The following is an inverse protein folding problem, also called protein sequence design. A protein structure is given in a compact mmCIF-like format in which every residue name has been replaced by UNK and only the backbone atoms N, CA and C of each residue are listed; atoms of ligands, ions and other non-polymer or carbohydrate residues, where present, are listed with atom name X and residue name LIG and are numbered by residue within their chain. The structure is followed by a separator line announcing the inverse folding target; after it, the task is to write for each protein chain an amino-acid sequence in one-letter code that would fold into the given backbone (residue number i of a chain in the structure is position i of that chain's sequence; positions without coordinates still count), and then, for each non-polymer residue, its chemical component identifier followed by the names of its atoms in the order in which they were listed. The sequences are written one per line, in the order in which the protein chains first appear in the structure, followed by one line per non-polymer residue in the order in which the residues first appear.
data_IF_376063046620
#
_entry.id   IF_376063046620
#
_cell.length_a   1.000
_cell.length_b   1.000
_cell.length_c   1.000
_cell.angle_alpha   90.00
_cell.angle_beta   90.00
_cell.angle_gamma   90.00
#
_symmetry.space_group_name_H-M   'P 1'
#
loop_
_entity.id
_entity.type
_entity.pdbx_description
1 polymer ?
#
# COMPACT_ATOMS: atom_id res chain seq x y z
N UNK A 1 3.93 -28.85 -95.64
CA UNK A 1 4.74 -29.73 -94.58
C UNK A 1 3.66 -30.85 -93.98
N UNK A 2 4.49 -31.56 -94.00
CA UNK A 2 3.62 -32.85 -93.62
C UNK A 2 2.79 -32.93 -92.04
N UNK A 3 1.42 -33.27 -91.69
CA UNK A 3 0.46 -33.91 -90.62
C UNK A 3 1.80 -33.97 -89.70
N UNK A 4 3.19 -34.95 -90.17
CA UNK A 4 3.93 -35.19 -89.15
C UNK A 4 4.80 -34.57 -88.41
N UNK A 5 5.05 -33.35 -88.71
CA UNK A 5 5.74 -32.36 -88.12
C UNK A 5 5.25 -31.56 -86.97
N UNK A 6 4.05 -31.58 -87.10
CA UNK A 6 3.10 -30.56 -86.27
C UNK A 6 3.07 -31.69 -84.84
N UNK A 7 2.92 -32.91 -85.06
CA UNK A 7 2.86 -34.12 -83.76
C UNK A 7 4.31 -33.63 -82.46
N UNK A 8 5.30 -34.09 -83.81
CA UNK A 8 7.18 -34.12 -83.14
C UNK A 8 6.90 -32.57 -82.48
N UNK A 9 6.47 -31.39 -82.81
CA UNK A 9 6.55 -30.46 -81.75
C UNK A 9 5.71 -29.79 -80.62
N UNK A 10 4.38 -31.15 -80.79
CA UNK A 10 3.51 -30.81 -79.82
C UNK A 10 4.21 -32.10 -78.48
N UNK A 11 4.56 -33.01 -78.86
CA UNK A 11 5.48 -33.99 -77.79
C UNK A 11 6.93 -33.28 -77.14
N UNK A 12 7.55 -32.10 -77.86
CA UNK A 12 8.42 -31.40 -77.61
C UNK A 12 7.84 -30.59 -76.76
N UNK A 13 7.24 -29.88 -76.81
CA UNK A 13 6.36 -29.04 -75.97
C UNK A 13 6.14 -29.64 -74.59
N UNK A 14 5.10 -30.54 -74.53
CA UNK A 14 4.66 -31.19 -73.76
C UNK A 14 6.13 -32.01 -72.45
N UNK A 15 7.15 -32.10 -73.45
CA UNK A 15 8.45 -33.05 -72.35
C UNK A 15 8.85 -31.47 -72.22
N UNK A 16 8.87 -31.01 -72.59
CA UNK A 16 9.55 -29.22 -72.24
C UNK A 16 8.51 -28.73 -70.91
N UNK A 17 7.43 -28.87 -70.52
CA UNK A 17 6.61 -28.30 -70.23
C UNK A 17 6.63 -29.58 -68.30
N UNK A 18 6.92 -30.84 -68.72
CA UNK A 18 7.31 -31.79 -68.15
C UNK A 18 8.31 -31.56 -67.37
N UNK A 19 9.48 -31.26 -67.49
CA UNK A 19 10.87 -31.07 -67.15
C UNK A 19 10.86 -29.85 -66.29
N UNK A 20 10.16 -29.10 -67.18
CA UNK A 20 9.73 -27.51 -66.31
C UNK A 20 9.01 -27.27 -65.08
N UNK A 21 8.01 -28.86 -64.88
CA UNK A 21 7.48 -28.82 -63.76
C UNK A 21 8.07 -29.38 -63.32
N UNK A 22 8.67 -30.39 -63.33
CA UNK A 22 10.08 -31.47 -62.25
C UNK A 22 10.82 -30.45 -61.98
N UNK A 23 11.66 -29.67 -62.42
CA UNK A 23 12.95 -28.71 -61.91
C UNK A 23 12.22 -27.71 -60.60
N UNK A 24 10.76 -27.22 -61.25
CA UNK A 24 10.28 -26.43 -60.42
C UNK A 24 9.75 -27.09 -59.06
N UNK A 25 8.84 -28.44 -58.96
CA UNK A 25 8.68 -29.02 -57.68
C UNK A 25 10.87 -29.87 -57.15
N UNK A 26 11.62 -29.28 -57.57
CA UNK A 26 12.65 -29.76 -56.71
C UNK A 26 13.08 -28.26 -56.28
N UNK A 27 13.08 -27.57 -56.06
CA UNK A 27 13.04 -26.26 -55.22
C UNK A 27 11.93 -26.15 -54.12
N UNK A 28 12.44 -27.09 -53.60
CA UNK A 28 11.68 -26.79 -51.65
C UNK A 28 11.94 -25.63 -51.31
N UNK A 29 10.50 -25.04 -50.58
CA UNK A 29 9.49 -24.09 -50.32
C UNK A 29 10.62 -23.60 -48.96
N UNK A 30 12.18 -23.30 -49.13
CA UNK A 30 12.87 -22.35 -47.99
C UNK A 30 12.16 -22.00 -47.00
N UNK A 31 11.32 -22.29 -46.02
CA UNK A 31 10.30 -21.80 -44.75
C UNK A 31 11.66 -20.73 -44.17
N UNK A 32 11.26 -18.99 -44.63
CA UNK A 32 12.16 -18.30 -44.16
C UNK A 32 11.79 -18.30 -42.30
N UNK A 33 12.50 -18.03 -41.30
CA UNK A 33 12.49 -17.99 -40.36
C UNK A 33 13.74 -17.43 -39.65
N UNK A 34 13.27 -16.46 -38.35
CA UNK A 34 13.93 -15.86 -37.61
C UNK A 34 14.84 -16.74 -36.71
N UNK A 35 16.10 -16.65 -36.75
CA UNK A 35 17.19 -17.21 -35.69
C UNK A 35 17.60 -16.49 -34.66
N UNK A 36 17.25 -17.42 -33.45
CA UNK A 36 17.62 -16.73 -31.95
C UNK A 36 19.09 -17.72 -31.57
N UNK A 37 19.71 -16.87 -30.79
CA UNK A 37 20.68 -17.68 -29.96
C UNK A 37 20.37 -18.27 -28.77
N UNK A 38 21.24 -19.46 -28.20
CA UNK A 38 20.47 -19.83 -26.75
C UNK A 38 21.84 -18.89 -25.78
N UNK A 39 21.55 -18.24 -24.82
CA UNK A 39 22.45 -17.06 -23.87
C UNK A 39 22.12 -17.81 -22.93
N UNK A 40 23.37 -17.82 -22.04
CA UNK A 40 23.38 -17.55 -20.59
C UNK A 40 22.47 -16.44 -19.85
N UNK A 41 21.48 -16.65 -19.33
CA UNK A 41 20.93 -15.37 -18.53
C UNK A 41 19.99 -15.51 -17.30
N UNK A 42 20.57 -14.57 -16.83
CA UNK A 42 19.86 -14.31 -15.21
C UNK A 42 18.01 -14.28 -15.24
N UNK A 43 17.56 -14.90 -15.65
CA UNK A 43 15.77 -14.71 -15.25
C UNK A 43 15.36 -14.64 -13.95
N UNK A 44 14.97 -13.39 -13.72
CA UNK A 44 14.43 -12.98 -11.97
C UNK A 44 12.59 -12.80 -12.57
N UNK A 45 11.79 -13.53 -12.07
CA UNK A 45 10.57 -13.66 -12.10
C UNK A 45 10.23 -12.60 -11.17
N UNK A 46 9.18 -11.78 -11.60
CA UNK A 46 8.92 -10.97 -11.64
C UNK A 46 7.62 -10.94 -11.13
N UNK A 47 6.92 -9.97 -10.31
CA UNK A 47 5.12 -10.38 -9.92
C UNK A 47 4.73 -8.96 -9.96
N UNK A 48 3.82 -8.88 -10.72
CA UNK A 48 3.01 -7.47 -11.30
C UNK A 48 2.47 -7.36 -10.51
N UNK A 49 2.04 -5.64 -9.49
CA UNK A 49 1.30 -5.36 -8.66
C UNK A 49 0.98 -4.05 -8.75
N UNK A 50 -0.67 -4.07 -9.17
CA UNK A 50 -1.00 -2.15 -8.49
C UNK A 50 -1.03 -1.73 -7.58
N UNK A 51 -1.20 -0.34 -6.70
CA UNK A 51 -1.21 0.03 -5.77
C UNK A 51 -1.33 1.57 -5.72
N UNK A 52 -1.15 2.21 -5.07
CA UNK A 52 -1.06 3.58 -4.66
C UNK A 52 0.39 4.12 -3.76
N UNK A 53 0.95 5.40 -3.94
CA UNK A 53 1.74 5.47 -2.65
C UNK A 53 1.12 6.42 -1.67
N UNK A 54 1.67 6.05 -0.49
CA UNK A 54 1.21 6.63 0.70
C UNK A 54 2.42 6.83 1.51
N UNK A 55 2.30 7.67 2.58
CA UNK A 55 3.32 8.22 3.43
C UNK A 55 3.11 7.03 4.66
N UNK A 56 4.50 6.52 5.63
CA UNK A 56 4.12 5.77 6.47
C UNK A 56 2.87 6.09 7.57
N UNK A 57 3.27 7.02 7.97
CA UNK A 57 2.53 8.00 8.90
C UNK A 57 1.72 8.84 8.21
N UNK A 58 0.35 8.35 8.57
CA UNK A 58 -0.71 9.20 7.73
C UNK A 58 -1.72 9.68 9.60
N UNK A 59 -1.60 11.17 9.92
CA UNK A 59 -3.43 11.39 11.09
C UNK A 59 -3.71 12.36 10.03
N UNK A 60 -5.26 11.72 10.31
CA UNK A 60 -6.30 12.58 10.14
C UNK A 60 -6.72 13.55 11.64
N UNK A 61 -6.41 14.36 11.81
CA UNK A 61 -7.04 15.27 13.05
C UNK A 61 -8.48 15.75 12.29
N UNK A 62 -9.18 15.25 13.76
CA UNK A 62 -10.54 15.36 13.94
C UNK A 62 -11.09 16.27 15.38
N UNK A 63 -11.70 16.99 15.38
CA UNK A 63 -12.08 17.77 16.32
C UNK A 63 -13.14 17.18 17.41
N UNK A 64 -12.29 16.93 18.55
CA UNK A 64 -12.95 16.21 20.18
C UNK A 64 -14.34 17.36 20.37
N UNK A 65 -14.14 18.59 20.17
CA UNK A 65 -15.07 19.57 20.74
C UNK A 65 -16.12 20.52 19.63
N UNK A 66 -17.17 20.69 20.22
CA UNK A 66 -17.82 21.69 19.05
C UNK A 66 -17.73 22.94 19.09
N UNK A 67 -17.25 23.58 18.18
CA UNK A 67 -16.89 25.07 17.96
C UNK A 67 -16.82 25.51 16.35
N UNK A 68 -17.14 26.69 16.21
CA UNK A 68 -16.45 27.36 15.44
C UNK A 68 -14.96 27.67 15.07
N UNK A 69 -14.31 27.00 13.60
CA UNK A 69 -13.02 27.76 13.38
C UNK A 69 -12.81 29.46 13.54
N UNK A 70 -12.27 29.79 14.54
CA UNK A 70 -11.67 31.19 14.63
C UNK A 70 -10.39 31.51 14.05
N UNK A 71 -9.36 30.78 14.09
CA UNK A 71 -8.27 30.93 13.70
C UNK A 71 -7.48 29.94 12.58
N UNK A 72 -7.17 29.76 11.89
CA UNK A 72 -6.72 28.88 11.08
C UNK A 72 -5.50 29.71 10.29
N UNK A 73 -4.31 28.43 11.26
CA UNK A 73 -2.38 29.31 10.96
C UNK A 73 -1.67 28.17 9.84
N UNK A 74 -2.57 27.36 9.22
CA UNK A 74 -1.72 26.74 8.36
C UNK A 74 -2.57 26.32 6.73
N UNK A 75 -2.12 26.22 6.18
CA UNK A 75 -2.59 25.36 4.92
C UNK A 75 -2.11 24.66 4.16
N UNK A 76 -2.54 23.92 3.53
CA UNK A 76 -2.34 23.03 2.70
C UNK A 76 -0.78 23.11 1.80
N UNK A 77 -0.39 21.69 2.10
CA UNK A 77 1.32 21.81 1.85
C UNK A 77 2.40 22.41 2.93
N UNK A 78 1.63 23.17 3.81
CA UNK A 78 2.49 23.75 4.65
C UNK A 78 3.45 22.39 5.51
N UNK A 79 4.46 22.77 5.49
CA UNK A 79 5.68 21.27 6.90
C UNK A 79 4.80 22.41 8.15
N UNK A 80 5.12 21.48 9.27
CA UNK A 80 4.57 21.55 10.64
C UNK A 80 5.05 20.94 11.41
N UNK A 81 5.80 21.26 12.35
CA UNK A 81 6.52 20.87 13.73
C UNK A 81 5.44 19.92 14.61
N UNK A 82 5.81 18.98 14.92
CA UNK A 82 4.84 18.24 16.38
C UNK A 82 4.90 19.18 17.62
N UNK A 83 3.52 19.44 18.05
CA UNK A 83 3.27 20.70 19.23
C UNK A 83 2.50 22.05 18.30
N UNK A 84 3.26 22.59 16.88
CA UNK A 84 2.70 23.94 16.71
C UNK A 84 1.47 23.87 16.21
N UNK A 85 0.51 25.01 16.69
CA UNK A 85 -0.79 25.13 16.68
C UNK A 85 -1.00 25.17 14.85
N UNK A 86 -2.24 24.35 14.98
CA UNK A 86 -2.30 24.55 13.35
C UNK A 86 -4.23 25.29 13.31
N UNK A 87 -5.22 24.98 14.12
CA UNK A 87 -6.16 25.96 14.18
C UNK A 87 -6.68 26.02 15.65
N UNK A 88 -7.22 26.98 15.68
CA UNK A 88 -8.04 27.21 17.09
C UNK A 88 -9.64 27.42 16.57
N UNK A 89 -10.43 27.38 17.72
CA UNK A 89 -11.69 27.32 17.58
C UNK A 89 -12.30 28.10 18.30
N UNK A 90 -13.23 28.68 18.23
CA UNK A 90 -14.06 29.68 19.54
C UNK A 90 -13.75 29.05 20.87
N UNK A 91 -13.62 29.89 22.06
CA UNK A 91 -13.34 29.24 22.78
C UNK A 91 -14.20 29.95 23.88
N UNK A 92 -15.15 31.01 23.50
CA UNK A 92 -16.02 31.80 24.15
C UNK A 92 -17.09 30.97 25.40
N UNK A 93 -17.07 29.82 24.75
CA UNK A 93 -18.61 29.22 25.66
C UNK A 93 -17.49 28.45 26.38
N UNK A 94 -16.88 28.07 26.15
CA UNK A 94 -15.96 26.81 26.88
C UNK A 94 -15.15 27.69 28.13
N UNK A 95 -14.71 28.96 27.57
CA UNK A 95 -13.95 29.75 28.96
C UNK A 95 -14.70 30.19 29.52
N UNK A 96 -16.28 30.28 29.25
CA UNK A 96 -17.44 31.10 30.39
C UNK A 96 -17.90 29.87 31.31
N UNK A 97 -17.50 28.43 30.90
CA UNK A 97 -17.76 27.39 31.46
C UNK A 97 -16.73 27.04 32.34
N UNK A 98 -15.92 27.44 32.28
CA UNK A 98 -13.98 27.27 33.13
C UNK A 98 -14.43 28.29 34.38
N UNK A 99 -14.39 29.71 33.79
CA UNK A 99 -14.53 30.69 34.54
C UNK A 99 -15.97 30.16 35.82
N UNK A 100 -16.94 30.00 35.51
CA UNK A 100 -18.29 30.06 36.40
C UNK A 100 -17.73 28.50 37.22
N UNK A 101 -16.82 27.14 36.86
CA UNK A 101 -16.96 26.32 37.85
C UNK A 101 -15.26 26.80 38.78
N UNK A 102 -14.53 27.57 38.75
CA UNK A 102 -13.75 28.21 38.87
C UNK A 102 -14.63 29.13 40.45
N UNK A 103 -15.15 29.70 40.05
CA UNK A 103 -15.76 30.65 41.38
C UNK A 103 -17.40 29.53 42.09
N UNK A 104 -17.13 28.60 41.49
CA UNK A 104 -17.96 27.55 41.90
C UNK A 104 -16.91 26.81 43.20
N UNK A 105 -15.68 26.24 42.33
CA UNK A 105 -14.42 26.01 43.24
C UNK A 105 -13.90 26.97 44.58
N UNK A 106 -14.21 28.37 44.22
CA UNK A 106 -14.05 29.46 45.42
C UNK A 106 -15.11 29.22 46.29
N UNK A 107 -16.15 28.84 46.13
CA UNK A 107 -17.40 29.35 46.91
C UNK A 107 -17.65 27.87 47.58
N UNK A 108 -17.10 27.04 47.29
CA UNK A 108 -16.80 25.28 48.09
C UNK A 108 -15.41 25.79 49.10
N UNK A 109 -14.42 26.16 48.69
CA UNK A 109 -13.45 26.47 49.96
C UNK A 109 -13.85 27.37 50.69
N UNK A 110 -14.48 28.52 50.40
CA UNK A 110 -15.27 29.45 51.79
C UNK A 110 -15.82 28.39 52.60
N UNK A 111 -17.20 27.37 52.05
CA UNK A 111 -17.56 26.69 52.95
C UNK A 111 -16.97 25.36 53.55
N UNK A 112 -15.95 24.60 53.26
CA UNK A 112 -14.54 23.90 54.08
C UNK A 112 -14.27 24.66 55.30
N UNK A 113 -14.01 26.92 54.86
CA UNK A 113 -13.19 27.46 55.96
C UNK A 113 -14.07 27.46 56.68
N UNK A 114 -15.63 27.87 56.33
CA UNK A 114 -16.58 27.99 57.16
C UNK A 114 -17.06 26.94 58.28
N UNK A 115 -17.14 25.29 57.80
CA UNK A 115 -17.41 24.07 58.41
C UNK A 115 -16.10 23.82 59.40
N UNK A 116 -14.79 24.52 58.99
CA UNK A 116 -13.85 23.79 60.10
C UNK A 116 -13.53 24.70 61.04
N UNK A 117 -14.01 25.90 60.61
CA UNK A 117 -13.70 26.78 62.03
C UNK A 117 -15.16 26.34 62.77
N UNK A 118 -16.16 26.04 62.61
CA UNK A 118 -17.57 25.42 63.18
C UNK A 118 -17.20 24.18 63.83
N UNK A 119 -16.50 23.21 62.69
CA UNK A 119 -15.85 22.14 64.05
C UNK A 119 -14.61 22.36 64.91
N UNK A 120 -14.06 23.09 64.91
CA UNK A 120 -13.04 23.53 65.76
C UNK A 120 -13.59 23.78 66.73
N UNK A 121 -14.30 24.63 66.56
CA UNK A 121 -15.43 25.63 68.13
C UNK A 121 -16.02 24.44 68.74
N UNK A 122 -16.89 23.37 68.00
CA UNK A 122 -17.33 22.04 68.36
C UNK A 122 -15.75 21.06 69.22
N UNK A 123 -14.85 21.40 68.65
CA UNK A 123 -13.50 20.05 68.98
C UNK A 123 -13.12 20.58 70.61
N UNK A 124 -13.09 22.07 70.44
CA UNK A 124 -12.67 22.88 72.04
C UNK A 124 -13.82 22.70 72.98
N UNK A 125 -15.51 22.51 72.52
CA UNK A 125 -16.15 22.42 73.59
C UNK A 125 -15.98 20.50 74.21
N UNK A 126 -15.92 20.13 73.12
CA UNK A 126 -15.43 18.52 73.28
C UNK A 126 -15.11 18.19 74.51
N UNK A 127 -13.23 18.70 74.23
CA UNK A 127 -12.31 18.82 74.78
C UNK A 127 -12.56 19.22 76.02
N UNK A 128 -13.15 19.99 76.24
CA UNK A 128 -13.37 21.02 77.88
C UNK A 128 -14.36 20.20 78.77
N UNK A 129 -15.53 19.60 77.79
CA UNK A 129 -16.58 18.09 78.16
C UNK A 129 -15.93 17.02 78.64
N UNK A 130 -14.75 16.77 77.90
CA UNK A 130 -14.14 15.25 78.20
C UNK A 130 -13.53 15.47 79.39
N UNK A 131 -12.67 16.85 79.63
CA UNK A 131 -12.02 16.43 81.06
C UNK A 131 -13.36 16.74 82.48
N UNK A 132 -14.32 17.66 82.28
CA UNK A 132 -15.27 17.61 83.02
C UNK A 132 -16.19 16.56 83.62
N UNK A 133 -15.74 15.42 82.86
CA UNK A 133 -16.77 14.33 83.08
C UNK A 133 -15.99 13.37 83.87
N UNK A 134 -14.43 13.62 83.47
CA UNK A 134 -13.43 12.89 84.09
C UNK A 134 -13.01 13.00 85.59
N UNK A 135 -13.53 14.56 86.01
CA UNK A 135 -13.80 15.12 87.19
C UNK A 135 -15.36 14.93 87.64
N UNK A 136 -16.13 14.14 87.19
CA UNK A 136 -17.53 13.67 87.81
C UNK A 136 -18.68 14.83 87.80
N UNK A 137 -18.24 16.01 86.89
CA UNK A 137 -18.91 17.10 87.32
C UNK A 137 -20.41 17.18 86.08
N UNK A 138 -20.22 16.05 85.21
CA UNK A 138 -21.82 16.71 84.11
C UNK A 138 -21.99 15.33 84.12
N UNK A 139 -23.71 15.64 83.72
CA UNK A 139 -24.38 14.43 83.53
C UNK A 139 -24.16 13.67 81.92
N UNK A 140 -24.60 12.60 81.88
CA UNK A 140 -23.66 11.26 80.88
C UNK A 140 -24.97 11.77 79.59
N UNK A 141 -26.38 12.42 79.56
CA UNK A 141 -26.52 12.99 78.61
C UNK A 141 -26.36 14.18 77.93
N UNK A 142 -26.10 14.74 78.42
CA UNK A 142 -25.11 16.00 78.04
C UNK A 142 -23.63 16.28 77.79
N UNK A 143 -23.32 15.11 77.82
CA UNK A 143 -22.06 14.57 77.42
C UNK A 143 -22.04 13.62 75.72
N UNK A 144 -23.17 13.08 76.07
CA UNK A 144 -23.57 12.27 74.57
C UNK A 144 -23.82 13.26 73.46
N UNK A 145 -24.59 14.76 73.93
CA UNK A 145 -25.06 15.78 73.07
C UNK A 145 -23.88 16.61 72.86
N UNK A 146 -23.26 16.67 73.22
CA UNK A 146 -21.91 16.82 72.65
C UNK A 146 -20.63 16.30 71.68
N UNK A 147 -20.93 14.93 71.85
CA UNK A 147 -20.62 13.98 71.62
C UNK A 147 -20.92 14.01 69.73
N UNK A 148 -22.18 13.97 69.67
CA UNK A 148 -23.00 13.38 68.80
C UNK A 148 -22.74 15.05 68.22
N UNK A 149 -22.75 16.44 68.54
CA UNK A 149 -22.70 17.63 67.97
C UNK A 149 -21.25 17.79 67.37
N UNK A 150 -20.12 17.04 67.66
CA UNK A 150 -19.32 16.74 67.07
C UNK A 150 -18.88 16.00 66.31
N UNK A 151 -19.33 14.89 66.21
CA UNK A 151 -19.54 14.12 65.49
C UNK A 151 -20.47 14.98 63.81
N UNK A 152 -21.34 15.35 64.06
CA UNK A 152 -21.85 15.86 62.98
C UNK A 152 -21.37 16.99 62.53
N UNK A 153 -20.37 17.78 63.11
CA UNK A 153 -19.28 19.04 62.85
C UNK A 153 -18.17 18.29 62.13
N UNK A 154 -18.07 17.10 62.08
CA UNK A 154 -17.03 16.67 61.58
C UNK A 154 -17.86 16.02 59.81
N UNK A 155 -19.17 15.21 59.92
CA UNK A 155 -18.98 14.57 59.04
C UNK A 155 -19.57 15.95 58.06
N UNK A 156 -19.70 16.91 58.50
CA UNK A 156 -20.23 18.39 57.66
C UNK A 156 -19.01 18.59 56.85
N UNK A 157 -18.18 18.90 57.70
CA UNK A 157 -16.62 19.06 57.25
C UNK A 157 -16.04 18.39 55.98
N UNK A 158 -16.41 16.98 56.36
CA UNK A 158 -16.37 16.17 55.40
C UNK A 158 -16.68 16.40 54.13
N UNK A 159 -18.53 16.37 54.06
CA UNK A 159 -19.27 16.43 52.87
C UNK A 159 -18.86 18.23 52.68
N UNK A 160 -18.21 19.00 53.01
CA UNK A 160 -17.84 20.35 52.43
C UNK A 160 -16.80 20.03 51.36
N UNK A 161 -15.54 19.22 51.90
CA UNK A 161 -14.76 18.95 51.41
C UNK A 161 -14.70 17.91 49.73
N UNK A 162 -15.30 16.90 50.08
CA UNK A 162 -16.46 15.94 49.11
C UNK A 162 -17.01 16.78 48.25
N UNK A 163 -17.45 17.94 48.22
CA UNK A 163 -18.10 18.73 47.55
C UNK A 163 -17.37 19.72 46.85
N UNK A 164 -16.29 20.12 47.19
CA UNK A 164 -15.20 20.95 46.48
C UNK A 164 -14.20 19.80 45.63
N UNK A 165 -13.99 18.59 46.17
CA UNK A 165 -13.03 17.35 45.28
C UNK A 165 -13.85 17.24 44.14
N UNK A 166 -15.65 17.42 44.18
CA UNK A 166 -16.28 16.75 43.25
C UNK A 166 -15.87 18.43 42.09
N UNK A 167 -16.32 19.52 42.56
CA UNK A 167 -16.35 20.58 42.20
C UNK A 167 -14.90 20.96 41.07
N UNK A 168 -13.66 20.35 41.99
CA UNK A 168 -12.27 20.31 41.30
C UNK A 168 -12.33 19.39 40.05
N UNK A 169 -12.60 18.05 40.33
CA UNK A 169 -13.44 17.05 39.54
C UNK A 169 -13.84 17.89 38.14
N UNK A 170 -14.90 18.65 38.09
CA UNK A 170 -16.07 18.84 36.85
C UNK A 170 -14.89 20.34 36.39
N UNK A 171 -14.15 20.96 37.33
CA UNK A 171 -13.44 21.98 36.65
C UNK A 171 -12.52 21.69 35.46
N UNK A 172 -11.24 20.13 36.36
CA UNK A 172 -10.40 19.83 35.72
C UNK A 172 -10.98 19.48 34.02
N UNK A 173 -12.55 18.50 34.08
CA UNK A 173 -12.67 18.29 33.07
C UNK A 173 -13.20 19.67 31.77
N UNK A 174 -13.39 20.51 32.25
CA UNK A 174 -14.08 22.04 31.94
C UNK A 174 -12.67 22.50 31.09
N UNK A 175 -11.48 22.37 32.01
CA UNK A 175 -10.06 22.66 31.38
C UNK A 175 -9.46 22.06 30.52
N UNK A 176 -9.82 20.65 30.64
CA UNK A 176 -9.48 19.59 29.31
C UNK A 176 -10.24 20.11 28.04
N UNK A 177 -11.63 19.90 28.48
CA UNK A 177 -12.47 20.46 27.13
C UNK A 177 -11.90 21.79 26.84
N UNK A 178 -11.52 22.42 27.44
CA UNK A 178 -11.19 24.03 26.89
C UNK A 178 -9.22 23.83 25.75
N UNK A 179 -8.67 22.98 26.74
CA UNK A 179 -6.96 22.94 26.10
C UNK A 179 -7.74 22.01 24.65
N UNK A 180 -8.69 21.51 24.35
CA UNK A 180 -8.87 20.94 23.13
C UNK A 180 -9.78 21.88 22.05
N UNK A 181 -9.72 23.17 22.39
CA UNK A 181 -9.98 24.14 21.61
C UNK A 181 -9.13 25.09 20.36
N UNK A 182 -7.36 24.08 20.94
CA UNK A 182 -6.30 24.51 20.72
C UNK A 182 -5.79 23.25 19.85
N UNK A 183 -5.53 22.96 18.71
CA UNK A 183 -5.70 22.01 17.72
C UNK A 183 -4.22 22.17 17.35
N UNK A 184 -3.41 21.05 17.94
CA UNK A 184 -1.91 20.87 17.43
C UNK A 184 -1.99 20.02 16.50
N UNK A 185 -0.12 19.87 16.17
CA UNK A 185 0.82 19.12 15.40
C UNK A 185 0.63 17.54 16.30
N UNK A 186 -0.10 16.60 15.42
CA UNK A 186 0.81 14.72 16.54
C UNK A 186 2.27 14.67 16.17
N UNK A 187 2.49 14.55 15.46
CA UNK A 187 3.96 14.39 14.82
C UNK A 187 4.29 15.49 13.45
N UNK A 188 5.66 15.51 13.33
CA UNK A 188 6.48 16.72 11.98
C UNK A 188 5.85 15.99 11.22
N UNK A 189 5.64 16.49 9.77
CA UNK A 189 5.01 16.45 8.85
C UNK A 189 4.37 17.32 7.67
N UNK A 190 3.77 17.27 7.12
CA UNK A 190 3.22 18.00 5.84
C UNK A 190 1.50 18.13 5.72
N UNK A 191 0.88 19.07 5.64
CA UNK A 191 -0.36 19.33 6.21
C UNK A 191 -0.56 18.55 4.43
N UNK A 192 -0.85 17.49 4.00
CA UNK A 192 -1.41 16.78 3.01
C UNK A 192 -3.00 17.15 2.47
N UNK A 193 -4.25 17.73 3.70
CA UNK A 193 -5.32 17.70 3.30
C UNK A 193 -5.49 18.27 4.34
N UNK A 194 -6.66 19.79 3.56
CA UNK A 194 -7.03 20.63 4.73
C UNK A 194 -8.95 20.51 4.37
N UNK A 195 -9.98 20.50 5.11
CA UNK A 195 -10.96 19.70 4.89
C UNK A 195 -12.04 21.27 5.18
N UNK A 196 -11.78 22.12 6.24
CA UNK A 196 -12.00 22.55 6.80
C UNK A 196 -11.70 24.29 6.55
N UNK A 197 -12.80 25.11 6.31
CA UNK A 197 -12.51 26.57 6.46
C UNK A 197 -12.51 27.79 7.54
N UNK A 198 -11.83 28.84 7.72
CA UNK A 198 -12.18 29.77 8.33
C UNK A 198 -13.69 29.87 8.38
N UNK A 199 -14.11 30.13 9.94
CA UNK A 199 -15.75 30.06 10.38
C UNK A 199 -16.68 29.27 10.36
N UNK A 200 -16.29 27.96 9.75
CA UNK A 200 -16.75 26.62 9.46
C UNK A 200 -17.09 26.22 10.91
N UNK A 201 -18.01 25.59 11.47
CA UNK A 201 -18.28 24.91 12.51
C UNK A 201 -17.89 22.97 12.48
N UNK A 202 -16.97 23.10 12.82
CA UNK A 202 -16.54 21.98 13.48
C UNK A 202 -17.38 21.00 14.41
N UNK A 203 -17.69 19.83 14.22
CA UNK A 203 -18.34 19.00 14.73
C UNK A 203 -17.92 17.66 15.57
N UNK A 204 -17.53 16.94 16.53
CA UNK A 204 -16.87 16.20 17.07
C UNK A 204 -17.96 14.85 16.71
N UNK A 205 -16.94 13.47 16.35
CA UNK A 205 -17.48 12.18 15.84
C UNK A 205 -18.56 11.67 16.88
N UNK A 206 -19.93 11.38 17.17
CA UNK A 206 -20.18 10.95 17.37
C UNK A 206 -20.85 9.71 17.03
N UNK A 207 -22.18 8.87 17.66
CA UNK A 207 -22.16 7.46 17.64
C UNK A 207 -23.04 7.64 16.24
N UNK A 208 -24.14 8.81 15.74
CA UNK A 208 -24.58 8.85 14.53
C UNK A 208 -24.07 9.88 13.49
N UNK A 209 -22.87 10.60 14.01
CA UNK A 209 -21.98 11.68 13.28
C UNK A 209 -21.11 10.96 13.17
N UNK A 210 -20.69 11.20 11.68
CA UNK A 210 -19.10 11.46 11.19
C UNK A 210 -18.45 12.52 11.56
N UNK A 211 -17.81 12.60 12.45
CA UNK A 211 -17.15 14.28 12.88
C UNK A 211 -16.47 14.88 11.74
N UNK A 212 -16.22 16.21 11.98
CA UNK A 212 -15.64 16.72 10.25
C UNK A 212 -14.18 16.37 10.36
N UNK A 213 -14.16 15.92 9.47
CA UNK A 213 -12.15 15.61 9.52
C UNK A 213 -11.85 17.09 9.18
N UNK A 214 -11.01 17.65 9.76
CA UNK A 214 -10.49 19.01 9.64
C UNK A 214 -9.15 19.01 8.21
N UNK A 215 -8.25 18.37 9.06
CA UNK A 215 -7.02 18.39 8.28
C UNK A 215 -6.49 17.03 8.32
N UNK A 216 -5.75 16.54 7.49
CA UNK A 216 -4.66 15.50 7.33
C UNK A 216 -3.34 16.32 7.50
N UNK A 217 -2.46 14.89 8.53
CA UNK A 217 -0.74 15.39 8.32
C UNK A 217 -0.15 13.88 7.73
N UNK A 218 0.93 14.31 7.26
CA UNK A 218 1.56 13.20 6.61
C UNK A 218 3.64 13.41 7.12
N UNK A 219 4.31 12.26 7.67
CA UNK A 219 5.22 12.58 7.18
C UNK A 219 5.81 12.05 6.16
N UNK A 220 6.67 12.61 5.30
CA UNK A 220 7.38 13.10 4.21
C UNK A 220 8.42 12.19 3.97
N UNK A 221 9.05 12.33 5.15
CA UNK A 221 10.28 11.29 4.80
C UNK A 221 10.79 9.72 5.00
N UNK A 222 9.56 9.20 4.76
CA UNK A 222 9.08 7.73 4.62
C UNK A 222 7.92 7.89 4.05
N UNK A 223 8.33 7.33 2.46
CA UNK A 223 7.44 6.87 1.80
C UNK A 223 7.25 5.25 1.53
N UNK A 224 5.66 4.67 1.59
CA UNK A 224 5.33 3.23 1.21
C UNK A 224 4.81 3.36 -0.25
N UNK A 225 4.76 2.31 -0.69
CA UNK A 225 4.20 1.99 -1.55
C UNK A 225 3.34 0.97 -1.43
N UNK A 226 1.87 0.90 -0.95
CA UNK A 226 0.84 -0.23 -0.66
C UNK A 226 0.19 -0.38 -2.19
N UNK A 227 0.94 -1.97 -2.57
CA UNK A 227 0.15 -2.64 -3.60
C UNK A 227 -0.48 -3.86 -3.48
N UNK A 228 -1.47 -4.19 -4.25
CA UNK A 228 -2.33 -5.29 -3.97
C UNK A 228 -1.63 -6.40 -4.67
N UNK A 229 -1.25 -7.36 -4.00
CA UNK A 229 -0.82 -8.79 -4.87
C UNK A 229 -1.73 -9.66 -5.08
N UNK A 230 -2.10 -10.36 -6.37
CA UNK A 230 -3.31 -11.40 -6.09
C UNK A 230 -2.81 -12.68 -5.07
N UNK A 231 -3.75 -13.66 -4.54
CA UNK A 231 -3.47 -14.57 -4.30
C UNK A 231 -2.94 -15.96 -4.54
N UNK A 232 -2.71 -15.61 -6.39
CA UNK A 232 -2.05 -16.67 -6.42
C UNK A 232 -0.28 -16.56 -6.76
N UNK A 233 0.22 -15.22 -6.26
CA UNK A 233 1.19 -14.92 -6.69
C UNK A 233 1.76 -14.71 -4.85
N UNK A 234 1.31 -14.21 -4.28
CA UNK A 234 1.58 -13.82 -2.87
C UNK A 234 2.28 -14.94 -2.25
N UNK A 235 2.66 -15.59 -2.35
CA UNK A 235 2.78 -16.83 -2.27
C UNK A 235 4.95 -17.06 -2.56
N UNK A 236 4.82 -16.23 -3.30
CA UNK A 236 6.44 -16.19 -3.59
C UNK A 236 6.89 -15.18 -3.44
N UNK A 237 5.88 -13.89 -2.52
CA UNK A 237 6.62 -12.35 -1.79
C UNK A 237 6.63 -12.34 -0.77
N UNK A 238 7.90 -12.36 -0.50
CA UNK A 238 8.64 -12.69 0.71
C UNK A 238 9.32 -11.21 1.49
N UNK A 239 9.25 -10.35 2.32
CA UNK A 239 9.58 -9.77 3.06
C UNK A 239 11.40 -9.41 2.60
N UNK A 240 12.04 -8.05 2.01
CA UNK A 240 13.35 -8.12 2.06
C UNK A 240 13.35 -8.36 0.43
N UNK A 241 12.39 -8.92 -0.26
CA UNK A 241 12.53 -8.78 -1.79
C UNK A 241 12.50 -7.15 -2.54
N UNK A 242 13.73 -7.05 -3.37
CA UNK A 242 13.73 -5.88 -4.48
C UNK A 242 12.52 -5.39 -5.34
N UNK A 243 11.91 -4.28 -4.94
CA UNK A 243 10.87 -4.20 -6.36
C UNK A 243 10.79 -2.90 -6.85
N UNK A 244 10.41 -2.54 -8.32
CA UNK A 244 10.95 -1.29 -9.33
C UNK A 244 9.43 -0.94 -9.18
N UNK A 245 8.80 0.46 -8.73
CA UNK A 245 8.25 0.86 -8.66
C UNK A 245 8.24 2.16 -9.89
N UNK A 246 7.10 2.08 -10.56
CA UNK A 246 7.13 2.67 -11.76
C UNK A 246 5.62 3.74 -11.31
N UNK A 247 5.37 4.84 -11.30
CA UNK A 247 4.29 5.59 -10.87
C UNK A 247 3.25 6.09 -12.40
N UNK A 248 2.04 6.12 -12.17
CA UNK A 248 1.45 6.18 -13.25
C UNK A 248 1.66 7.68 -13.75
N UNK A 249 1.79 8.91 -13.03
CA UNK A 249 2.31 10.18 -13.35
C UNK A 249 4.17 10.01 -13.88
N UNK A 250 4.45 9.49 -13.71
CA UNK A 250 6.25 9.74 -14.27
C UNK A 250 6.15 8.25 -14.55
N UNK A 251 5.52 7.61 -15.78
CA UNK A 251 5.85 6.36 -16.42
C UNK A 251 7.47 6.33 -16.65
N UNK A 252 8.20 7.42 -17.34
CA UNK A 252 9.74 7.31 -17.71
C UNK A 252 10.46 7.21 -16.33
N UNK A 253 10.17 7.47 -15.03
CA UNK A 253 11.16 7.18 -13.72
C UNK A 253 10.28 5.71 -13.24
N UNK A 254 11.81 5.30 -12.92
CA UNK A 254 11.59 3.68 -11.66
C UNK A 254 11.68 4.18 -10.55
N UNK A 255 12.00 3.81 -9.71
CA UNK A 255 12.41 3.90 -8.02
C UNK A 255 12.67 2.42 -7.79
N UNK A 256 13.49 2.16 -6.66
CA UNK A 256 13.74 0.79 -6.23
C UNK A 256 13.25 1.33 -5.13
N UNK A 257 12.28 -0.12 -4.12
CA UNK A 257 12.45 -0.26 -2.94
C UNK A 257 12.37 -1.68 -2.49
N UNK A 258 12.03 -1.74 -0.88
CA UNK A 258 12.18 -3.16 -0.67
C UNK A 258 10.70 -3.72 0.01
N UNK A 259 10.51 -4.54 0.00
CA UNK A 259 9.29 -5.34 0.56
C UNK A 259 9.23 -5.18 2.01
N UNK A 260 8.66 -4.46 2.68
CA UNK A 260 8.68 -4.53 3.99
C UNK A 260 7.76 -5.48 4.78
N UNK A 261 6.56 -5.34 4.37
CA UNK A 261 5.67 -6.16 5.09
C UNK A 261 4.74 -6.63 3.72
N UNK A 262 4.18 -8.09 4.32
CA UNK A 262 3.06 -8.87 3.75
C UNK A 262 2.07 -8.90 4.45
N UNK A 263 0.85 -8.45 3.97
CA UNK A 263 -0.05 -8.14 5.45
C UNK A 263 -0.85 -9.75 4.73
N UNK A 264 -1.36 -10.28 6.16
CA UNK A 264 -1.91 -11.62 6.21
C UNK A 264 -3.30 -12.02 6.03
N UNK A 265 -4.23 -10.54 5.98
CA UNK A 265 -5.24 -10.57 5.91
C UNK A 265 -5.46 -9.69 4.42
N UNK A 266 -6.90 -10.78 3.71
CA UNK A 266 -6.92 -10.59 1.99
C UNK A 266 -7.45 -9.13 1.70
N UNK A 267 -7.54 -8.32 1.21
CA UNK A 267 -8.36 -7.13 0.91
C UNK A 267 -9.02 -7.71 -0.60
N UNK A 268 -10.31 -7.19 0.26
CA UNK A 268 -11.37 -7.90 -1.16
C UNK A 268 -11.70 -6.60 -1.97
N UNK A 269 -11.13 -6.63 -3.32
CA UNK A 269 -11.71 -5.17 -4.15
C UNK A 269 -13.14 -5.42 -4.76
N UNK A 270 -14.10 -5.01 -4.81
CA UNK A 270 -15.09 -5.18 -5.35
C UNK A 270 -15.50 -5.30 -7.17
N UNK A 271 -15.15 -7.13 -7.43
CA UNK A 271 -14.87 -7.41 -8.85
C UNK A 271 -13.73 -7.76 -8.84
N UNK A 272 -12.62 -7.61 -8.34
CA UNK A 272 -11.51 -8.71 -8.02
C UNK A 272 -11.41 -9.80 -7.24
N UNK A 273 -10.36 -10.48 -7.51
CA UNK A 273 -9.99 -11.72 -7.20
C UNK A 273 -9.66 -11.15 -5.60
N UNK A 274 -9.56 -12.32 -4.55
CA UNK A 274 -8.27 -11.70 -2.86
C UNK A 274 -7.18 -11.51 -4.06
N UNK A 275 -6.89 -10.44 -3.05
CA UNK A 275 -5.23 -9.57 -3.05
C UNK A 275 -5.48 -9.36 -1.66
N UNK A 276 -3.66 -9.35 -1.61
CA UNK A 276 -2.70 -9.28 -0.29
C UNK A 276 -2.14 -7.44 -0.34
N UNK A 277 -2.59 -6.27 0.16
CA UNK A 277 -1.10 -5.36 0.66
C UNK A 277 -0.30 -5.68 0.93
N UNK A 278 1.05 -5.37 0.42
CA UNK A 278 1.78 -5.36 0.28
C UNK A 278 2.63 -4.41 0.35
N UNK A 279 3.56 -3.61 1.36
CA UNK A 279 3.99 -2.53 1.94
C UNK A 279 5.59 -2.67 1.38
N UNK A 280 5.91 -1.77 0.15
CA UNK A 280 7.10 -1.95 -0.44
C UNK A 280 7.44 -0.63 0.41
N UNK A 281 8.89 -0.25 1.12
CA UNK A 281 9.16 0.70 1.44
C UNK A 281 10.22 1.76 0.11
N UNK A 282 10.19 2.67 -0.09
CA UNK A 282 11.08 3.36 -1.30
C UNK A 282 12.17 4.03 -0.93
N UNK A 283 13.49 3.54 -1.06
CA UNK A 283 14.96 4.26 -0.94
C UNK A 283 14.72 5.62 -1.56
N UNK A 284 13.84 6.07 -2.39
CA UNK A 284 13.95 7.67 -3.02
C UNK A 284 13.80 8.60 -1.95
N UNK A 285 15.09 9.91 -2.04
CA UNK A 285 15.12 11.12 -1.58
C UNK A 285 14.02 11.72 -2.08
N UNK A 286 13.55 13.07 -1.42
CA UNK A 286 12.48 13.78 -1.67
C UNK A 286 12.62 14.93 -2.23
N UNK A 287 12.63 14.48 -3.66
CA UNK A 287 12.47 15.90 -4.68
C UNK A 287 10.68 15.86 -4.58
N UNK A 288 9.97 16.42 -4.12
CA UNK A 288 9.11 17.34 -3.84
C UNK A 288 7.52 17.02 -4.94
N UNK A 289 7.56 15.66 -5.84
CA UNK A 289 7.15 15.56 -6.74
C UNK A 289 5.53 14.03 -6.55
N UNK A 290 5.63 14.31 -5.05
CA UNK A 290 4.61 12.74 -5.01
C UNK A 290 3.65 13.38 -4.09
N UNK A 291 2.55 12.95 -4.36
CA UNK A 291 1.25 13.13 -3.61
C UNK A 291 1.03 12.41 -3.18
N UNK A 292 0.42 11.86 -1.92
CA UNK A 292 -0.43 10.72 -1.56
C UNK A 292 -1.60 10.25 -2.62
N UNK A 293 -2.06 8.68 -2.73
CA UNK A 293 -2.74 8.34 -3.16
C UNK A 293 -2.65 8.71 -4.93
N UNK A 294 -1.47 8.67 -5.32
CA UNK A 294 -1.23 8.64 -6.36
C UNK A 294 -0.75 6.98 -6.98
N UNK A 295 -1.54 6.53 -7.89
CA UNK A 295 -1.08 5.48 -8.02
C UNK A 295 -0.15 5.05 -8.94
N UNK A 296 0.44 3.90 -8.22
CA UNK A 296 1.56 3.10 -8.99
C UNK A 296 1.67 1.79 -9.78
N UNK A 297 2.44 1.19 -10.11
CA UNK A 297 2.93 0.21 -10.40
C UNK A 297 4.20 -0.75 -9.98
N UNK A 298 3.90 -1.70 -9.35
CA UNK A 298 5.12 -2.53 -9.00
C UNK A 298 5.17 -3.77 -9.39
N UNK A 299 6.58 -3.64 -9.81
CA UNK A 299 7.38 -4.81 -10.00
C UNK A 299 7.98 -6.18 -9.18
N UNK A 300 8.01 -6.59 -8.79
CA UNK A 300 8.59 -7.14 -7.74
C UNK A 300 9.44 -8.39 -7.68
N UNK A 301 10.15 -8.64 -7.57
CA UNK A 301 11.18 -9.21 -7.94
C UNK A 301 11.45 -10.49 -7.18
N UNK A 302 10.99 -11.79 -7.23
CA UNK A 302 10.58 -12.82 -6.16
C UNK A 302 12.05 -13.84 -5.94
N UNK A 303 13.06 -13.77 -6.83
CA UNK A 303 14.20 -14.24 -7.00
C UNK A 303 15.61 -13.50 -7.07
N UNK A 304 16.48 -12.04 -6.48
CA UNK A 304 17.42 -11.36 -6.67
C UNK A 304 18.83 -11.83 -5.93
N UNK A 305 18.65 -12.69 -5.36
CA UNK A 305 19.97 -12.73 -4.25
C UNK A 305 20.82 -14.11 -4.71
N UNK A 306 20.25 -15.00 -5.23
CA UNK A 306 21.15 -15.97 -5.75
C UNK A 306 20.63 -16.99 -7.21
N UNK A 307 21.19 -16.00 -8.33
CA UNK A 307 20.40 -16.32 -9.11
C UNK A 307 21.22 -16.43 -10.25
N UNK A 308 21.54 -17.84 -10.36
CA UNK A 308 22.74 -18.24 -11.06
C UNK A 308 22.24 -18.38 -12.79
N UNK A 309 23.10 -17.89 -13.33
CA UNK A 309 23.11 -17.90 -14.79
C UNK A 309 22.52 -19.59 -15.45
N UNK A 310 20.99 -18.97 -16.05
CA UNK A 310 20.79 -20.00 -16.96
C UNK A 310 20.71 -20.20 -18.11
N UNK A 311 20.29 -21.33 -18.66
CA UNK A 311 20.46 -21.78 -20.42
C UNK A 311 19.22 -21.16 -20.16
N UNK A 312 19.08 -19.85 -21.45
CA UNK A 312 17.55 -19.40 -21.64
C UNK A 312 17.36 -19.56 -23.20
N UNK A 313 16.02 -19.35 -23.47
CA UNK A 313 15.53 -19.28 -24.90
C UNK A 313 14.77 -18.44 -24.54
N UNK A 314 14.62 -17.62 -26.07
CA UNK A 314 13.23 -16.76 -26.03
C UNK A 314 12.04 -17.32 -26.27
N UNK A 315 10.79 -16.89 -25.14
CA UNK A 315 9.42 -17.35 -24.93
C UNK A 315 8.95 -18.28 -26.71
N UNK A 316 9.40 -17.62 -27.06
CA UNK A 316 8.54 -17.06 -29.15
C UNK A 316 9.25 -18.51 -29.77
N UNK A 317 9.96 -19.10 -29.02
CA UNK A 317 11.26 -20.55 -29.31
C UNK A 317 10.74 -21.55 -28.84
N UNK A 318 9.75 -21.74 -27.89
CA UNK A 318 9.05 -22.74 -27.09
C UNK A 318 7.82 -23.01 -27.83
N UNK A 319 7.98 -24.62 -28.24
CA UNK A 319 6.65 -25.12 -28.67
C UNK A 319 5.32 -26.08 -27.61
N UNK A 320 4.78 -25.39 -27.20
CA UNK A 320 4.19 -26.50 -26.25
C UNK A 320 3.02 -27.24 -27.05
N UNK A 321 3.27 -28.58 -27.36
CA UNK A 321 2.90 -29.64 -27.56
C UNK A 321 1.49 -30.41 -26.92
N UNK A 322 0.47 -30.00 -26.90
CA UNK A 322 -0.59 -30.62 -25.81
C UNK A 322 0.05 -32.23 -25.92
N UNK A 323 -0.34 -32.95 -24.85
CA UNK A 323 -0.53 -34.06 -24.46
C UNK A 323 -2.18 -34.51 -25.16
N UNK A 324 -1.92 -35.49 -25.96
CA UNK A 324 -2.77 -36.35 -26.96
C UNK A 324 -4.35 -37.40 -26.00
N UNK A 325 -3.64 -37.22 -24.41
CA UNK A 325 -4.56 -37.57 -23.39
C UNK A 325 -4.64 -36.74 -22.11
N UNK A 326 -5.15 -36.70 -21.59
CA UNK A 326 -5.53 -36.10 -20.22
C UNK A 326 -4.19 -36.70 -19.08
N UNK A 327 -3.63 -37.35 -18.97
CA UNK A 327 -2.46 -37.86 -18.33
C UNK A 327 -1.67 -38.16 -18.77
N UNK A 328 -1.12 -37.03 -19.78
CA UNK A 328 -0.14 -37.37 -20.63
C UNK A 328 0.71 -35.45 -20.06
N UNK A 329 1.69 -34.68 -19.84
CA UNK A 329 2.11 -33.74 -19.28
C UNK A 329 2.64 -33.35 -21.06
N UNK A 330 2.08 -31.60 -20.95
CA UNK A 330 2.56 -31.41 -22.27
C UNK A 330 3.73 -30.79 -22.75
N UNK A 331 4.29 -31.30 -23.33
CA UNK A 331 5.84 -31.92 -23.77
C UNK A 331 6.24 -30.33 -24.47
N UNK A 332 7.29 -29.50 -24.45
CA UNK A 332 8.07 -28.39 -24.65
C UNK A 332 9.46 -28.91 -25.78
N UNK A 333 8.79 -28.45 -26.89
CA UNK A 333 9.82 -28.37 -27.77
C UNK A 333 10.54 -27.31 -28.50
N UNK A 334 12.17 -27.32 -28.57
CA UNK A 334 12.48 -26.24 -29.98
C UNK A 334 13.16 -26.37 -31.08
N UNK A 335 13.46 -25.91 -32.20
CA UNK A 335 13.74 -25.83 -33.42
C UNK A 335 15.13 -25.60 -33.16
N UNK A 336 16.08 -26.78 -33.15
CA UNK A 336 17.49 -26.39 -33.54
C UNK A 336 18.15 -26.14 -35.05
N UNK A 337 18.45 -25.72 -35.42
CA UNK A 337 19.22 -25.47 -36.96
C UNK A 337 20.27 -24.97 -36.95
N UNK A 338 20.39 -26.38 -38.05
CA UNK A 338 22.10 -27.04 -38.29
C UNK A 338 21.66 -27.23 -39.68
N UNK A 339 23.10 -26.83 -40.26
CA UNK A 339 22.96 -26.99 -41.93
C UNK A 339 22.70 -26.27 -42.22
N UNK A 340 21.43 -25.07 -41.99
CA UNK A 340 19.98 -25.04 -43.10
C UNK A 340 19.37 -25.80 -43.01
N UNK A 341 19.13 -26.72 -41.94
CA UNK A 341 17.86 -27.72 -41.48
C UNK A 341 17.37 -27.72 -40.12
N UNK A 342 15.95 -27.60 -39.88
CA UNK A 342 15.55 -27.36 -38.35
C UNK A 342 15.50 -28.77 -37.89
N UNK A 343 15.88 -29.01 -36.76
CA UNK A 343 15.63 -30.16 -35.95
C UNK A 343 15.33 -30.33 -34.89
N UNK A 344 13.63 -30.96 -34.56
CA UNK A 344 13.00 -30.95 -33.47
C UNK A 344 13.76 -31.08 -32.11
N UNK A 345 13.91 -30.87 -31.28
CA UNK A 345 14.22 -31.31 -29.67
C UNK A 345 13.35 -30.82 -28.79
N UNK A 346 12.94 -32.11 -27.97
CA UNK A 346 12.36 -31.82 -26.82
C UNK A 346 13.49 -31.13 -25.43
N UNK A 347 12.55 -30.16 -24.67
CA UNK A 347 12.95 -29.94 -23.96
C UNK A 347 12.82 -29.40 -22.65
N UNK A 348 13.49 -29.85 -21.51
CA UNK A 348 12.53 -29.27 -20.17
C UNK A 348 12.88 -28.28 -19.80
N UNK A 349 11.49 -27.40 -19.85
CA UNK A 349 11.40 -26.21 -19.57
C UNK A 349 11.49 -25.92 -17.71
N UNK A 350 11.95 -24.68 -16.99
CA UNK A 350 12.09 -24.38 -16.28
C UNK A 350 11.46 -22.92 -15.91
N UNK A 351 12.02 -22.19 -15.03
CA UNK A 351 11.80 -20.56 -14.49
C UNK A 351 11.22 -20.04 -15.89
N UNK A 352 9.92 -18.98 -16.45
CA UNK A 352 9.93 -17.84 -17.46
C UNK A 352 10.24 -16.70 -16.73
N UNK A 353 10.33 -15.96 -17.65
CA UNK A 353 10.11 -14.32 -17.31
C UNK A 353 9.28 -13.86 -18.96
N UNK A 354 8.80 -12.50 -18.98
CA UNK A 354 8.10 -12.71 -20.13
C UNK A 354 8.54 -11.97 -22.01
N UNK A 355 10.07 -12.66 -21.73
CA UNK A 355 10.64 -13.25 -22.82
C UNK A 355 11.57 -13.99 -22.97
N UNK A 356 11.76 -14.82 -22.31
CA UNK A 356 12.72 -15.85 -21.79
C UNK A 356 12.39 -16.73 -21.04
N UNK A 357 12.52 -17.95 -21.38
CA UNK A 357 12.43 -18.86 -20.53
C UNK A 357 13.98 -20.16 -20.34
N UNK A 358 14.08 -20.22 -18.93
CA UNK A 358 14.92 -21.09 -18.76
C UNK A 358 14.98 -22.27 -19.15
N UNK A 359 15.95 -23.60 -19.96
CA UNK A 359 15.89 -24.22 -20.29
C UNK A 359 16.74 -25.31 -19.29
N UNK A 360 16.27 -26.67 -18.57
CA UNK A 360 17.04 -26.80 -17.67
C UNK A 360 18.20 -28.44 -18.68
N UNK A 361 17.15 -28.57 -19.57
CA UNK A 361 18.04 -29.99 -20.74
C UNK A 361 17.30 -29.51 -22.04
N UNK A 362 18.31 -30.49 -22.50
CA UNK A 362 18.05 -30.13 -24.03
C UNK A 362 19.03 -29.54 -25.38
N UNK A 363 19.07 -28.05 -24.74
CA UNK A 363 20.02 -27.01 -25.30
C UNK A 363 21.19 -26.87 -25.52
N UNK A 364 22.27 -26.54 -26.21
CA UNK A 364 23.09 -25.90 -25.50
C UNK A 364 23.95 -24.25 -25.73
N UNK A 365 24.43 -23.70 -24.68
CA UNK A 365 24.56 -21.84 -24.63
C UNK A 365 25.61 -21.86 -26.36
N UNK A 366 25.23 -20.79 -26.93
CA UNK A 366 25.34 -20.38 -28.46
C UNK A 366 24.65 -21.62 -29.87
N UNK A 367 23.93 -22.40 -29.63
CA UNK A 367 22.72 -22.96 -30.57
C UNK A 367 22.22 -22.53 -31.06
N UNK A 368 22.27 -22.21 -32.22
CA UNK A 368 21.13 -21.75 -33.04
C UNK A 368 19.51 -22.05 -32.98
N UNK A 369 18.30 -21.28 -32.73
CA UNK A 369 17.35 -21.94 -32.71
C UNK A 369 16.18 -21.33 -33.14
N UNK A 370 15.47 -21.46 -33.93
CA UNK A 370 14.27 -20.83 -34.62
C UNK A 370 13.38 -19.78 -33.36
N UNK A 371 13.51 -18.66 -34.09
CA UNK A 371 12.69 -17.41 -33.16
C UNK A 371 11.35 -17.43 -34.26
N UNK A 372 9.78 -17.06 -33.85
CA UNK A 372 9.10 -16.36 -34.60
C UNK A 372 7.56 -16.61 -34.14
N UNK A 373 6.94 -16.26 -34.62
CA UNK A 373 5.27 -16.04 -34.55
C UNK A 373 4.78 -17.68 -34.34
N UNK A 374 4.21 -18.02 -33.21
CA UNK A 374 3.92 -19.27 -33.55
C UNK A 374 2.96 -20.20 -34.50
N UNK A 375 2.82 -19.44 -35.46
CA UNK A 375 1.79 -19.34 -36.41
C UNK A 375 2.69 -19.85 -37.56
N UNK A 376 4.16 -19.34 -37.50
CA UNK A 376 4.94 -19.79 -38.59
C UNK A 376 5.92 -20.71 -38.27
N UNK A 377 5.93 -21.15 -36.77
CA UNK A 377 6.75 -22.36 -36.46
C UNK A 377 5.98 -23.17 -35.94
N UNK A 378 4.62 -23.14 -36.50
CA UNK A 378 3.75 -24.64 -36.15
C UNK A 378 3.46 -25.07 -37.44
N UNK A 379 4.08 -24.79 -39.08
CA UNK A 379 4.28 -25.53 -40.00
C UNK A 379 5.70 -26.43 -39.94
N UNK A 380 6.87 -25.98 -39.06
CA UNK A 380 8.02 -26.39 -39.11
C UNK A 380 7.54 -28.00 -38.93
N UNK A 381 8.42 -29.02 -39.54
CA UNK A 381 8.31 -30.03 -39.53
C UNK A 381 10.24 -30.72 -39.30
N UNK A 382 10.23 -31.68 -38.71
CA UNK A 382 11.70 -31.98 -38.35
C UNK A 382 12.34 -32.47 -39.81
N UNK A 383 13.55 -31.39 -40.28
CA UNK A 383 14.33 -32.37 -41.11
C UNK A 383 13.69 -31.01 -42.60
N UNK A 384 12.95 -29.73 -42.28
CA UNK A 384 12.53 -28.49 -43.01
C UNK A 384 13.70 -27.96 -43.57
N UNK A 385 14.13 -27.69 -44.77
CA UNK A 385 15.21 -26.75 -45.00
C UNK A 385 14.47 -25.06 -44.62
N UNK A 386 15.29 -24.27 -43.98
CA UNK A 386 15.10 -23.27 -43.29
C UNK A 386 16.05 -21.91 -44.17
N UNK A 387 15.62 -21.09 -44.41
CA UNK A 387 16.29 -19.95 -45.10
C UNK A 387 16.83 -19.22 -43.75
N UNK A 388 17.40 -18.57 -43.58
CA UNK A 388 17.68 -17.71 -42.17
C UNK A 388 17.31 -16.18 -42.82
N UNK A 389 16.76 -15.97 -42.20
CA UNK A 389 16.38 -14.34 -42.00
C UNK A 389 17.01 -13.83 -40.77
N UNK A 390 18.02 -12.86 -40.82
CA UNK A 390 18.75 -12.02 -39.73
C UNK A 390 17.58 -11.24 -38.82
N UNK A 391 17.35 -11.57 -37.77
CA UNK A 391 16.91 -10.79 -36.81
C UNK A 391 17.02 -9.41 -37.13
N UNK A 392 15.56 -9.22 -36.70
CA UNK A 392 15.48 -7.88 -37.42
C UNK A 392 16.20 -6.98 -35.91
N UNK A 393 16.84 -5.97 -35.54
CA UNK A 393 17.43 -5.21 -34.48
C UNK A 393 16.50 -4.38 -33.63
N UNK A 394 16.12 -4.73 -32.33
CA UNK A 394 15.79 -4.45 -31.62
C UNK A 394 14.97 -2.29 -31.87
N UNK A 395 13.60 -2.65 -31.92
CA UNK A 395 12.92 -1.35 -31.89
C UNK A 395 12.24 -1.08 -31.11
N UNK A 396 12.21 -0.37 -30.09
CA UNK A 396 11.58 -0.06 -29.05
C UNK A 396 10.10 0.02 -29.15
N UNK A 397 9.68 0.22 -28.51
CA UNK A 397 7.44 -0.17 -28.64
C UNK A 397 7.44 1.11 -28.90
N UNK A 398 6.98 1.80 -30.06
CA UNK A 398 6.27 2.65 -30.80
C UNK A 398 5.09 3.27 -30.01
N UNK A 399 4.62 4.25 -29.38
CA UNK A 399 3.78 4.64 -28.64
C UNK A 399 2.35 4.94 -29.86
N UNK A 400 1.35 4.42 -29.55
CA UNK A 400 0.40 4.82 -30.33
C UNK A 400 -0.03 6.06 -31.26
N UNK A 401 -0.36 6.25 -32.54
CA UNK A 401 -0.39 7.26 -32.92
C UNK A 401 -1.54 8.32 -31.97
N UNK A 402 -1.28 9.52 -31.40
CA UNK A 402 -2.45 10.23 -31.17
C UNK A 402 -3.35 10.69 -31.78
N UNK A 403 -4.40 10.31 -31.50
CA UNK A 403 -5.72 10.44 -32.24
C UNK A 403 -5.75 11.89 -32.08
N UNK A 404 -5.60 13.19 -32.99
CA UNK A 404 -5.75 14.53 -32.92
C UNK A 404 -6.81 15.16 -33.63
N UNK A 405 -7.44 16.19 -33.62
CA UNK A 405 -8.60 16.61 -32.74
C UNK A 405 -9.85 16.33 -33.75
#
# INVERSE_FOLDING_TARGET
MSRTGRILTLVGVAAAIVLLVVVQKRGGDAKRIEVGAVEERVITPTVLASGSLTYQTEISIRTEVMGRVAELLVKEGDMVKRGEVLLRLDPATLQAQVDALEAGLRQSRLAIERARVAAETIETKWRRYQQLRESGVIDANTYDEVRSQRDQARVELNSSMEMASQTEAQLAQAREQLAKTVLRAPIDGRVTQLVIKLGETAVPSATSIAGSDLLTIADTSNMYAEVNVNETDVARVVPGQTARIVPAAFPEESWEGVVETVAVSPRQVQGQGKSYPVKIRLNATPELRFHTGMSCRAEISTRASDARPVTAVPVQAVRYEEGQTRDEPARASVFVIRDGKASQRTVDVGIADDAWIAVTRGVTVGERIAVGPARELRFLRDGDRVEEMAAAADAPPGNPPAADP
#
